data_IF_238888865278
#
_entry.id   IF_238888865278
#
_cell.length_a   1.000
_cell.length_b   1.000
_cell.length_c   1.000
_cell.angle_alpha   90.00
_cell.angle_beta   90.00
_cell.angle_gamma   90.00
#
_symmetry.space_group_name_H-M   'P 1'
#
loop_
_entity.id
_entity.type
_entity.pdbx_description
1 polymer ?
#
# COMPACT_ATOMS: atom_id res chain seq x y z
N UNK A 1 8.50 1.86 14.59
CA UNK A 1 8.23 3.43 14.10
C UNK A 1 8.90 2.78 12.27
N UNK A 2 7.56 2.65 11.61
CA UNK A 2 8.14 2.43 10.16
C UNK A 2 6.88 2.80 9.39
N UNK A 3 7.06 4.18 8.80
CA UNK A 3 7.08 5.09 7.55
C UNK A 3 8.39 5.46 7.90
N UNK A 4 8.48 6.41 6.58
CA UNK A 4 9.64 7.46 6.55
C UNK A 4 9.66 8.24 7.51
N UNK A 5 10.55 8.35 8.91
CA UNK A 5 9.89 9.57 9.34
C UNK A 5 11.63 10.20 9.11
N UNK A 6 11.07 12.01 9.84
CA UNK A 6 12.46 12.62 9.21
C UNK A 6 12.59 13.27 10.73
N UNK A 7 14.02 13.62 11.62
CA UNK A 7 14.36 14.68 12.77
C UNK A 7 13.64 15.63 13.27
N UNK A 8 13.84 16.54 11.52
CA UNK A 8 12.86 17.96 11.59
C UNK A 8 11.86 17.74 10.98
N UNK A 9 10.70 18.27 10.84
CA UNK A 9 9.73 18.40 9.87
C UNK A 9 10.18 19.72 9.27
N UNK A 10 10.23 20.55 10.15
CA UNK A 10 10.67 22.14 10.00
C UNK A 10 11.22 22.08 8.57
N UNK A 11 12.40 21.10 8.72
CA UNK A 11 13.23 21.31 7.67
C UNK A 11 12.69 20.57 5.73
N UNK A 12 11.54 20.08 5.90
CA UNK A 12 10.85 19.80 4.75
C UNK A 12 10.21 21.02 3.88
N UNK A 13 10.27 21.02 2.43
CA UNK A 13 9.45 21.56 1.95
C UNK A 13 8.18 21.81 2.45
N UNK A 14 7.44 22.72 2.08
CA UNK A 14 5.82 23.38 2.84
C UNK A 14 4.78 22.82 1.78
N UNK A 15 3.25 21.89 1.95
CA UNK A 15 2.38 21.83 1.96
C UNK A 15 2.01 23.07 1.43
N UNK A 16 1.19 23.70 -0.18
CA UNK A 16 0.96 25.34 -0.09
C UNK A 16 -0.53 25.40 0.40
N UNK A 17 -0.85 26.23 1.21
CA UNK A 17 -2.52 26.29 1.90
C UNK A 17 -3.51 26.52 0.95
N UNK A 18 -4.42 25.82 0.84
CA UNK A 18 -5.36 26.09 0.02
C UNK A 18 -5.75 27.41 0.16
N UNK A 19 -6.54 28.41 -1.18
CA UNK A 19 -6.96 29.42 -0.72
C UNK A 19 -8.36 29.40 -0.55
N UNK A 20 -8.76 29.72 0.64
CA UNK A 20 -10.09 29.89 1.41
C UNK A 20 -11.62 30.46 0.49
N UNK A 21 -10.82 31.33 -0.53
CA UNK A 21 -11.92 31.70 -1.50
C UNK A 21 -12.07 31.12 -2.31
N UNK A 22 -11.47 30.44 -2.95
CA UNK A 22 -11.50 29.64 -4.30
C UNK A 22 -11.27 27.98 -4.00
N UNK A 23 -11.13 27.42 -2.75
CA UNK A 23 -10.96 26.27 -2.96
C UNK A 23 -11.41 25.88 -1.60
N UNK A 24 -13.18 25.52 -1.59
CA UNK A 24 -13.63 25.40 -0.48
C UNK A 24 -13.69 23.83 -0.30
N UNK A 25 -13.51 23.76 1.45
CA UNK A 25 -13.40 22.55 1.63
C UNK A 25 -14.28 21.22 1.22
N UNK A 26 -14.03 20.09 1.23
CA UNK A 26 -14.80 18.96 0.94
C UNK A 26 -15.58 18.47 1.68
N UNK A 27 -16.51 18.53 1.74
CA UNK A 27 -18.07 17.87 2.81
C UNK A 27 -18.12 16.81 3.08
N UNK A 28 -17.67 16.00 4.34
CA UNK A 28 -17.33 14.82 4.79
C UNK A 28 -19.12 13.97 4.23
N UNK A 29 -19.01 13.18 3.50
CA UNK A 29 -20.73 12.49 3.08
C UNK A 29 -21.19 11.17 4.11
N UNK A 30 -19.64 10.47 4.46
CA UNK A 30 -20.04 9.41 5.36
C UNK A 30 -18.58 8.94 5.86
N UNK A 31 -18.58 8.12 6.96
CA UNK A 31 -17.31 7.33 7.53
C UNK A 31 -18.13 6.69 8.11
N UNK A 32 -17.51 5.10 7.74
CA UNK A 32 -17.64 3.71 7.82
C UNK A 32 -16.49 3.27 8.61
N UNK A 33 -17.03 2.33 9.53
CA UNK A 33 -15.77 1.64 9.99
C UNK A 33 -15.63 0.15 9.15
N UNK A 34 -14.15 -0.11 8.79
CA UNK A 34 -13.50 -1.16 8.48
C UNK A 34 -14.16 -2.59 9.17
N UNK A 35 -14.64 -3.20 8.37
CA UNK A 35 -14.74 -4.92 9.29
C UNK A 35 -13.85 -5.37 9.43
N UNK A 36 -13.37 -6.48 10.26
CA UNK A 36 -11.97 -7.45 10.26
C UNK A 36 -12.45 -8.20 9.69
N UNK A 37 -11.39 -9.39 9.43
CA UNK A 37 -11.69 -10.12 8.56
C UNK A 37 -9.63 -10.77 8.62
N UNK A 38 -9.53 -12.11 7.77
CA UNK A 38 -8.56 -12.60 7.49
C UNK A 38 -8.65 -12.56 5.93
N UNK A 39 -7.48 -12.89 5.65
CA UNK A 39 -6.58 -12.64 4.28
C UNK A 39 -5.63 -14.08 4.22
N UNK A 40 -5.74 -14.74 2.93
CA UNK A 40 -4.12 -15.73 2.80
C UNK A 40 -4.86 -17.13 3.56
N UNK A 41 -2.98 -17.06 4.64
CA UNK A 41 -2.88 -18.71 5.39
C UNK A 41 -3.05 -17.55 6.67
N UNK A 42 -3.68 -16.66 6.74
CA UNK A 42 -4.11 -15.85 8.27
C UNK A 42 -3.58 -14.35 8.99
N UNK A 43 -3.47 -13.48 7.59
CA UNK A 43 -3.18 -12.32 7.69
C UNK A 43 -4.15 -11.51 8.16
N UNK A 44 -4.13 -11.10 9.35
CA UNK A 44 -5.43 -10.21 10.21
C UNK A 44 -5.59 -8.71 9.24
N UNK A 45 -6.41 -9.06 8.55
CA UNK A 45 -7.06 -7.55 7.83
C UNK A 45 -7.75 -6.81 8.45
N UNK A 46 -8.08 -5.23 8.07
CA UNK A 46 -9.11 -4.38 7.99
C UNK A 46 -9.22 -4.17 6.28
N UNK A 47 -10.76 -4.24 6.63
CA UNK A 47 -11.30 -3.90 4.99
C UNK A 47 -11.92 -2.38 4.60
N UNK A 48 -11.04 -1.74 4.61
CA UNK A 48 -11.75 -0.53 4.39
C UNK A 48 -12.43 0.36 3.50
N UNK A 49 -12.40 -0.20 2.47
CA UNK A 49 -13.65 -0.23 1.48
C UNK A 49 -15.00 -0.92 1.38
N UNK A 50 -14.88 -2.01 2.22
CA UNK A 50 -15.76 -2.92 3.05
C UNK A 50 -17.21 -1.95 2.76
N UNK A 51 -18.53 -2.03 2.02
CA UNK A 51 -19.84 -1.91 2.29
C UNK A 51 -20.16 -0.22 1.72
N UNK A 52 -19.22 0.74 1.09
CA UNK A 52 -18.69 1.66 0.32
C UNK A 52 -19.01 1.64 -1.50
N UNK A 53 -20.00 2.40 -1.70
CA UNK A 53 -20.22 2.23 -3.44
C UNK A 53 -18.85 2.43 -3.78
N UNK A 54 -18.77 1.83 -5.15
CA UNK A 54 -17.59 1.71 -5.80
C UNK A 54 -17.39 3.26 -6.60
N UNK A 55 -18.50 3.66 -7.01
CA UNK A 55 -19.02 4.94 -7.90
C UNK A 55 -17.98 6.07 -6.96
N UNK A 56 -18.03 5.94 -5.55
CA UNK A 56 -17.38 7.07 -4.07
C UNK A 56 -15.80 6.48 -4.27
N UNK A 57 -15.14 5.47 -4.81
CA UNK A 57 -13.85 4.69 -4.92
C UNK A 57 -13.22 4.90 -5.95
N UNK A 58 -13.76 4.44 -7.31
CA UNK A 58 -13.21 4.93 -8.58
C UNK A 58 -12.15 6.06 -8.28
N UNK A 59 -10.87 5.31 -9.03
CA UNK A 59 -10.59 4.15 -9.73
C UNK A 59 -9.85 3.57 -8.64
N UNK A 60 -10.53 3.29 -7.22
CA UNK A 60 -10.00 2.33 -6.07
C UNK A 60 -10.92 1.27 -6.24
N UNK A 61 -10.64 -0.36 -5.70
CA UNK A 61 -11.64 -1.05 -6.16
C UNK A 61 -11.58 -1.99 -5.10
N UNK A 62 -10.25 -1.93 -3.78
CA UNK A 62 -10.15 -2.76 -2.68
C UNK A 62 -9.09 -2.08 -1.90
N UNK A 63 -9.29 -2.22 -0.64
CA UNK A 63 -8.12 -1.35 -0.16
C UNK A 63 -8.42 -2.25 1.88
N UNK A 64 -7.32 -3.25 1.92
CA UNK A 64 -7.28 -3.73 3.28
C UNK A 64 -5.72 -3.26 3.86
N UNK A 65 -6.13 -2.54 5.26
CA UNK A 65 -5.32 -2.54 5.99
C UNK A 65 -4.49 -3.60 6.57
N UNK A 66 -3.39 -4.25 6.80
CA UNK A 66 -2.62 -5.15 6.76
C UNK A 66 -2.13 -5.34 7.93
N UNK A 67 -2.44 -5.67 9.25
CA UNK A 67 -2.24 -5.68 10.77
C UNK A 67 -2.83 -4.46 11.32
N UNK A 68 -2.28 -3.44 12.10
CA UNK A 68 -1.36 -3.77 13.08
C UNK A 68 -0.74 -4.43 13.63
N UNK A 69 -0.29 -5.95 13.80
CA UNK A 69 0.31 -7.14 14.40
C UNK A 69 1.39 -7.42 15.21
N UNK A 70 1.22 -8.07 16.10
CA UNK A 70 2.69 -8.30 16.40
C UNK A 70 2.78 -9.80 16.52
N UNK A 71 3.87 -10.75 15.44
CA UNK A 71 3.65 -11.87 15.21
C UNK A 71 4.85 -12.45 16.33
N UNK A 72 4.60 -13.67 17.21
CA UNK A 72 5.27 -13.76 17.14
C UNK A 72 6.20 -15.11 16.71
N UNK A 73 7.34 -15.75 16.87
CA UNK A 73 8.41 -17.21 16.02
C UNK A 73 7.52 -17.88 15.47
N UNK A 74 7.41 -18.16 14.49
CA UNK A 74 6.36 -19.38 13.51
C UNK A 74 5.07 -18.52 13.69
N UNK A 75 4.52 -17.90 13.73
CA UNK A 75 3.51 -16.64 13.52
C UNK A 75 3.41 -16.18 11.96
N UNK A 76 3.94 -15.66 11.51
CA UNK A 76 4.12 -14.78 10.31
C UNK A 76 4.37 -16.33 9.10
N UNK A 77 3.05 -16.08 7.87
CA UNK A 77 2.28 -16.88 7.32
C UNK A 77 2.63 -15.60 5.99
N UNK A 78 2.72 -16.46 4.76
CA UNK A 78 2.63 -15.69 3.68
C UNK A 78 1.13 -16.20 2.84
N UNK A 79 1.34 -15.60 1.07
CA UNK A 79 0.05 -16.19 0.40
C UNK A 79 0.47 -17.49 -0.37
N UNK A 80 -0.25 -18.14 -0.71
CA UNK A 80 0.33 -19.08 -1.76
C UNK A 80 0.06 -18.74 -3.23
N UNK A 81 0.61 -19.03 -4.40
CA UNK A 81 0.73 -18.07 -5.60
C UNK A 81 -0.78 -18.23 -5.95
N UNK A 82 -0.94 -16.49 -6.58
CA UNK A 82 -2.38 -16.90 -6.70
C UNK A 82 -2.34 -15.51 -7.81
N UNK A 83 -3.34 -16.00 -8.82
CA UNK A 83 -3.68 -14.80 -10.31
C UNK A 83 -3.76 -13.57 -9.64
N UNK A 84 -3.65 -12.37 -10.84
CA UNK A 84 -3.98 -10.92 -10.63
C UNK A 84 -4.24 -10.72 -12.44
N UNK A 85 -5.27 -10.46 -12.65
CA UNK A 85 -5.91 -9.25 -14.05
C UNK A 85 -6.67 -8.42 -14.15
N UNK A 86 -6.07 -7.33 -14.70
CA UNK A 86 -7.26 -6.37 -15.08
C UNK A 86 -7.07 -4.69 -14.27
N UNK A 87 -6.22 -4.75 -13.35
CA UNK A 87 -5.50 -3.67 -12.55
C UNK A 87 -4.73 -3.38 -12.04
N UNK A 88 -4.02 -2.92 -10.75
CA UNK A 88 -2.70 -2.70 -9.79
C UNK A 88 -3.03 -2.96 -8.53
N UNK A 89 -1.90 -3.49 -8.34
CA UNK A 89 -1.37 -3.83 -6.58
C UNK A 89 -0.48 -2.55 -6.16
N UNK A 90 -0.88 -2.48 -5.16
CA UNK A 90 0.02 -1.34 -4.37
C UNK A 90 0.11 -2.02 -2.91
N UNK A 91 1.41 -2.44 -2.93
CA UNK A 91 1.63 -2.93 -1.45
C UNK A 91 2.67 -1.61 -0.66
N UNK A 92 2.12 -1.06 0.05
CA UNK A 92 2.33 -0.14 1.00
C UNK A 92 2.87 -0.73 2.50
N UNK A 93 4.07 -0.94 2.51
CA UNK A 93 5.06 -1.57 4.05
C UNK A 93 4.87 -0.36 5.04
N UNK A 94 4.24 -0.19 6.06
CA UNK A 94 4.33 0.45 7.25
C UNK A 94 5.29 -0.52 8.08
N UNK A 95 5.22 -1.46 8.88
CA UNK A 95 5.88 -2.16 9.83
C UNK A 95 6.21 -3.59 9.15
N UNK A 96 7.58 -4.07 9.49
CA UNK A 96 8.33 -5.32 8.72
C UNK A 96 8.70 -5.03 7.75
N UNK A 97 8.56 -6.60 7.02
CA UNK A 97 9.28 -6.84 5.71
C UNK A 97 8.26 -7.98 4.87
N UNK A 98 8.03 -7.30 3.90
CA UNK A 98 7.58 -8.83 2.63
C UNK A 98 8.41 -9.18 1.46
N UNK A 99 8.54 -10.12 1.64
CA UNK A 99 9.35 -11.20 0.14
C UNK A 99 8.21 -11.46 -1.01
N UNK A 100 8.77 -10.73 -2.36
CA UNK A 100 7.45 -10.60 -3.40
C UNK A 100 8.26 -11.58 -4.33
N UNK A 101 7.82 -12.67 -5.43
CA UNK A 101 7.70 -13.09 -6.33
C UNK A 101 7.03 -13.37 -7.38
N UNK A 102 7.17 -13.50 -8.76
CA UNK A 102 6.55 -13.38 -9.69
C UNK A 102 6.73 -14.41 -10.83
N UNK A 103 5.35 -14.53 -11.67
CA UNK A 103 5.75 -15.47 -12.81
C UNK A 103 6.64 -15.00 -14.19
N UNK A 104 6.83 -14.01 -14.06
CA UNK A 104 7.67 -12.67 -14.80
C UNK A 104 8.91 -12.86 -14.76
N UNK A 105 9.68 -13.51 -13.55
CA UNK A 105 11.26 -13.36 -13.02
C UNK A 105 11.12 -11.85 -12.34
N UNK A 106 10.63 -11.42 -12.07
CA UNK A 106 10.36 -10.56 -11.21
C UNK A 106 9.97 -10.82 -9.39
N UNK A 107 10.40 -9.89 -8.63
CA UNK A 107 10.39 -10.08 -7.16
C UNK A 107 11.32 -9.26 -6.17
N UNK A 108 11.16 -9.39 -5.15
CA UNK A 108 11.99 -8.42 -4.51
C UNK A 108 11.71 -8.11 -2.79
N UNK A 109 12.10 -7.59 -2.17
CA UNK A 109 12.02 -7.19 -0.52
C UNK A 109 11.10 -6.10 -0.80
N UNK A 110 9.96 -6.22 0.04
CA UNK A 110 9.72 -4.55 0.80
C UNK A 110 9.79 -4.48 1.92
N UNK A 111 10.52 -3.35 2.54
CA UNK A 111 10.75 -2.96 4.07
C UNK A 111 10.32 -2.12 4.44
N UNK A 112 10.27 -1.67 5.95
CA UNK A 112 9.29 -0.29 6.26
C UNK A 112 8.97 0.88 5.49
N UNK A 113 8.26 1.40 4.98
CA UNK A 113 8.29 2.39 4.06
C UNK A 113 8.11 2.63 2.96
N UNK A 114 8.49 1.55 2.39
CA UNK A 114 8.45 0.90 0.90
C UNK A 114 7.35 0.44 0.44
N UNK A 115 7.11 1.18 -0.98
CA UNK A 115 5.74 0.93 -1.77
C UNK A 115 6.24 -0.17 -3.17
N UNK A 116 6.09 -1.01 -3.41
CA UNK A 116 5.45 -2.13 -4.25
C UNK A 116 4.47 -1.72 -4.88
N UNK A 117 4.70 -1.31 -6.26
CA UNK A 117 3.72 -0.93 -7.35
C UNK A 117 3.63 -2.11 -8.64
N UNK A 118 2.60 -3.09 -8.20
CA UNK A 118 2.27 -3.82 -9.63
C UNK A 118 1.54 -3.92 -10.60
N UNK A 119 1.66 -3.34 -11.81
CA UNK A 119 0.84 -3.31 -12.33
C UNK A 119 -0.13 -5.15 -12.78
N UNK A 120 -0.71 -5.46 -12.44
CA UNK A 120 -0.71 -6.96 -13.44
C UNK A 120 -1.57 -7.21 -14.44
N UNK A 121 -1.91 -6.13 -14.95
CA UNK A 121 -2.21 -6.04 -16.64
C UNK A 121 -3.07 -6.84 -17.28
N UNK A 122 -2.40 -7.64 -18.56
CA UNK A 122 -3.01 -8.84 -18.83
C UNK A 122 -3.00 -10.26 -18.02
N UNK A 123 -2.15 -10.25 -16.92
CA UNK A 123 -2.51 -11.32 -16.14
C UNK A 123 -0.79 -11.43 -15.59
N UNK A 124 -0.97 -11.91 -14.07
CA UNK A 124 0.40 -12.32 -13.53
C UNK A 124 -0.07 -13.68 -12.61
N UNK A 125 0.81 -14.50 -12.08
CA UNK A 125 0.79 -14.67 -11.12
C UNK A 125 1.44 -14.72 -10.31
N UNK A 126 1.77 -14.37 -8.69
CA UNK A 126 2.46 -13.91 -8.08
C UNK A 126 2.60 -14.42 -6.54
N UNK A 127 3.00 -14.22 -5.49
CA UNK A 127 3.41 -15.02 -4.37
C UNK A 127 3.58 -13.69 -3.11
N UNK A 128 3.11 -13.87 -2.17
CA UNK A 128 3.95 -12.77 -0.79
C UNK A 128 4.22 -13.51 0.50
N UNK A 129 5.55 -13.48 0.86
CA UNK A 129 5.79 -14.43 1.86
C UNK A 129 6.69 -13.22 2.86
N UNK A 130 6.76 -13.68 4.23
CA UNK A 130 7.28 -13.25 5.13
C UNK A 130 9.29 -13.99 4.72
N UNK A 131 9.79 -12.86 5.03
CA UNK A 131 11.25 -13.50 4.68
C UNK A 131 11.26 -14.04 5.58
N UNK A 132 12.65 -15.21 6.07
CA UNK A 132 13.22 -16.41 6.61
C UNK A 132 13.26 -16.04 8.22
N UNK A 133 13.84 -15.02 7.95
CA UNK A 133 14.31 -14.39 9.59
C UNK A 133 13.12 -13.68 10.66
N UNK A 134 12.36 -13.05 9.92
CA UNK A 134 11.15 -12.51 10.34
C UNK A 134 10.23 -13.60 10.43
N UNK A 135 10.01 -15.01 9.94
CA UNK A 135 9.65 -16.31 10.28
C UNK A 135 10.19 -16.77 11.62
N UNK A 136 11.51 -16.78 11.89
CA UNK A 136 12.04 -17.10 13.02
C UNK A 136 12.00 -16.56 14.18
N UNK A 137 11.75 -15.03 13.76
CA UNK A 137 11.96 -13.99 15.35
C UNK A 137 10.87 -13.66 15.60
N UNK A 138 9.62 -13.70 14.54
CA UNK A 138 8.35 -12.71 14.70
C UNK A 138 8.80 -11.38 14.17
N UNK A 139 8.20 -10.16 14.64
CA UNK A 139 7.84 -8.80 14.49
C UNK A 139 6.43 -8.55 14.20
N UNK A 140 6.87 -7.05 14.46
CA UNK A 140 5.52 -6.01 13.85
C UNK A 140 5.06 -6.21 12.56
N UNK A 141 4.02 -6.10 12.09
CA UNK A 141 3.66 -6.55 10.51
C UNK A 141 2.72 -5.25 10.21
N UNK A 142 2.44 -4.80 9.22
CA UNK A 142 1.68 -3.81 9.27
C UNK A 142 1.72 -2.50 8.04
N UNK A 143 0.58 -2.93 7.44
CA UNK A 143 0.78 -1.80 5.66
C UNK A 143 -0.40 -2.18 5.08
N UNK A 144 -0.37 -1.52 3.89
CA UNK A 144 -2.33 -1.54 3.04
C UNK A 144 -1.19 -2.34 1.79
N UNK A 145 -2.50 -2.95 1.98
CA UNK A 145 -3.05 -3.68 0.34
C UNK A 145 -4.11 -3.01 -0.51
N UNK A 146 -3.57 -1.86 -1.58
CA UNK A 146 -4.71 -0.98 -2.24
C UNK A 146 -4.42 -1.70 -3.70
N UNK A 147 -6.14 -1.83 -4.39
CA UNK A 147 -6.18 -2.21 -5.67
C UNK A 147 -6.80 -0.93 -6.62
N UNK A 148 -6.04 -0.35 -6.98
CA UNK A 148 -6.27 0.52 -8.57
C UNK A 148 -6.52 -0.15 -9.83
N UNK A 149 -7.75 0.26 -10.11
CA UNK A 149 -8.57 -0.18 -10.93
C UNK A 149 -7.92 0.37 -12.94
N UNK A 150 -7.27 -0.39 -13.58
CA UNK A 150 -7.11 0.50 -14.81
C UNK A 150 -8.13 0.38 -16.12
N UNK A 151 -8.23 1.44 -15.86
CA UNK A 151 -8.65 1.87 -17.80
C UNK A 151 -8.83 0.47 -18.85
N UNK A 152 -9.94 0.66 -19.62
CA UNK A 152 -10.51 -1.00 -20.26
C UNK A 152 -8.99 -1.04 -21.27
N UNK A 153 -8.81 0.38 -21.58
CA UNK A 153 -7.25 0.21 -22.73
C UNK A 153 -6.61 -0.44 -22.38
N UNK A 154 -6.22 -0.51 -20.76
CA UNK A 154 -5.35 -0.98 -20.25
C UNK A 154 -5.10 -2.33 -19.52
N UNK A 155 -6.09 -2.42 -19.52
CA UNK A 155 -6.70 -3.82 -18.17
C UNK A 155 -6.27 -5.29 -19.57
N UNK A 156 -4.67 -4.60 -20.71
CA UNK A 156 -4.15 -5.94 -21.04
C UNK A 156 -3.03 -5.31 -21.22
N UNK A 157 -2.48 -4.52 -19.78
CA UNK A 157 -1.00 -4.07 -20.67
C UNK A 157 0.19 -5.23 -19.94
N UNK A 158 1.09 -4.80 -20.57
CA UNK A 158 2.17 -5.92 -19.92
C UNK A 158 2.50 -5.74 -18.27
N UNK A 159 2.47 -7.08 -17.77
CA UNK A 159 2.86 -6.67 -16.36
C UNK A 159 4.18 -6.16 -15.93
N UNK A 160 3.94 -5.64 -14.74
CA UNK A 160 5.81 -5.03 -14.37
C UNK A 160 5.85 -4.57 -12.89
N UNK A 161 6.73 -4.08 -12.49
CA UNK A 161 6.61 -3.96 -10.89
C UNK A 161 7.11 -1.90 -10.73
N UNK A 162 7.10 -1.46 -9.89
CA UNK A 162 8.06 -0.34 -9.60
C UNK A 162 8.10 -0.35 -8.32
N UNK A 163 9.27 -0.36 -7.74
CA UNK A 163 10.24 -0.55 -6.35
C UNK A 163 10.22 1.11 -6.13
N UNK A 164 9.83 1.52 -5.16
CA UNK A 164 9.58 2.25 -4.85
C UNK A 164 10.16 2.56 -3.34
N UNK A 165 11.39 2.70 -3.02
CA UNK A 165 12.21 2.53 -1.67
C UNK A 165 11.35 3.72 -1.11
N UNK A 166 11.63 3.59 0.53
CA UNK A 166 11.71 4.49 1.41
C UNK A 166 12.14 6.05 1.08
N UNK A 167 13.74 5.79 0.44
CA UNK A 167 14.92 6.87 0.54
C UNK A 167 14.27 8.03 -0.58
N UNK A 168 13.23 6.95 -1.72
CA UNK A 168 12.56 7.99 -2.71
C UNK A 168 11.17 8.78 -2.64
N UNK A 169 10.33 8.83 -1.39
CA UNK A 169 9.40 8.87 -1.65
C UNK A 169 9.24 10.66 -1.15
N UNK A 170 8.59 11.42 -1.46
CA UNK A 170 8.88 12.70 -1.29
C UNK A 170 8.11 13.16 0.00
N UNK A 171 8.59 13.81 1.03
CA UNK A 171 8.66 14.30 2.12
C UNK A 171 8.44 15.64 2.24
N UNK A 172 6.68 16.00 2.79
CA UNK A 172 6.65 17.46 2.90
C UNK A 172 5.86 17.94 4.13
N UNK A 173 6.15 18.59 4.53
CA UNK A 173 4.97 19.41 6.30
C UNK A 173 4.44 19.98 6.01
N UNK A 174 3.42 20.23 7.03
CA UNK A 174 2.56 21.40 7.20
C UNK A 174 3.47 22.89 7.06
N UNK A 175 2.82 24.16 7.14
CA UNK A 175 3.22 25.12 7.26
C UNK A 175 3.74 25.46 8.79
N UNK A 176 3.35 24.89 9.30
CA UNK A 176 3.73 25.47 10.94
C UNK A 176 4.30 24.00 11.88
N UNK A 177 4.47 23.10 10.85
CA UNK A 177 5.61 21.66 11.07
C UNK A 177 4.37 20.56 11.79
N UNK A 178 3.64 20.85 12.26
CA UNK A 178 2.39 19.64 12.65
C UNK A 178 2.58 18.75 12.33
N UNK A 179 2.79 18.16 10.84
CA UNK A 179 2.50 17.38 10.08
C UNK A 179 3.65 16.79 9.35
N UNK A 180 3.49 15.57 9.55
CA UNK A 180 4.50 14.84 8.17
C UNK A 180 3.73 14.26 6.91
N UNK A 181 4.36 14.36 5.40
CA UNK A 181 3.23 14.13 4.99
C UNK A 181 4.28 13.34 3.90
N UNK A 182 3.96 12.29 4.03
CA UNK A 182 4.47 11.16 2.49
C UNK A 182 3.92 11.36 1.20
N UNK A 183 4.43 11.68 0.35
CA UNK A 183 3.54 11.30 -1.37
C UNK A 183 4.11 10.61 -1.83
N UNK A 184 3.33 9.38 -2.09
CA UNK A 184 3.49 7.89 -2.67
C UNK A 184 4.00 8.20 -3.91
N UNK A 185 2.43 8.45 -4.80
CA UNK A 185 2.19 8.59 -5.62
C UNK A 185 1.51 10.06 -5.91
N UNK A 186 1.93 10.68 -7.58
CA UNK A 186 1.04 11.52 -7.94
C UNK A 186 1.32 12.65 -7.30
N UNK A 187 0.92 13.79 -7.25
CA UNK A 187 1.43 15.32 -6.91
C UNK A 187 0.19 15.67 -5.76
N UNK A 188 0.67 16.90 -5.15
CA UNK A 188 0.11 17.18 -3.85
C UNK A 188 0.98 19.07 -3.78
N UNK A 189 0.24 19.78 -3.91
CA UNK A 189 0.64 21.16 -3.86
C UNK A 189 2.00 21.63 -4.90
N UNK A 190 2.15 21.31 -6.22
CA UNK A 190 2.94 20.98 -6.71
C UNK A 190 4.47 20.28 -6.08
N UNK A 191 4.51 18.97 -5.57
CA UNK A 191 5.19 18.50 -5.11
C UNK A 191 4.98 17.13 -5.88
N UNK A 192 5.69 16.42 -6.55
CA UNK A 192 5.82 15.10 -7.26
C UNK A 192 6.15 14.18 -6.40
N UNK A 193 5.16 12.82 -6.16
CA UNK A 193 5.42 11.72 -6.11
C UNK A 193 6.18 10.95 -6.77
N UNK A 194 6.98 9.77 -6.27
CA UNK A 194 7.45 8.80 -7.17
C UNK A 194 7.23 7.47 -7.61
N UNK A 195 5.51 7.54 -7.40
CA UNK A 195 5.04 6.55 -8.38
C UNK A 195 4.25 6.75 -9.75
N UNK A 196 4.23 6.06 -10.71
CA UNK A 196 4.33 6.55 -11.71
C UNK A 196 2.79 5.62 -11.83
N UNK A 197 1.80 6.15 -12.66
CA UNK A 197 -0.01 5.63 -12.67
C UNK A 197 -0.39 5.47 -14.09
N UNK A 198 -1.62 4.25 -14.34
CA UNK A 198 -1.81 4.79 -15.58
C UNK A 198 -3.31 5.53 -15.65
N UNK A 199 -4.02 5.49 -14.57
CA UNK A 199 -4.94 6.76 -13.76
C UNK A 199 -3.96 7.92 -13.33
N UNK A 200 -4.90 9.16 -13.15
CA UNK A 200 -3.68 9.88 -12.50
C UNK A 200 -4.46 10.11 -10.88
N UNK A 201 -3.75 9.57 -9.98
CA UNK A 201 -4.24 9.36 -8.80
C UNK A 201 -3.53 10.35 -7.85
N UNK A 202 -3.99 10.68 -6.17
CA UNK A 202 -2.40 11.41 -5.44
C UNK A 202 -2.65 9.89 -4.26
N UNK A 203 -1.39 9.77 -3.97
CA UNK A 203 -1.41 8.46 -2.71
C UNK A 203 -0.76 8.79 -1.66
N UNK A 204 -1.07 9.47 -0.38
CA UNK A 204 -0.37 9.87 0.81
C UNK A 204 -0.91 9.11 1.78
N UNK A 205 0.46 8.98 2.68
CA UNK A 205 0.36 8.67 3.92
C UNK A 205 1.24 10.04 4.81
N UNK A 206 -0.06 10.16 5.84
CA UNK A 206 0.03 11.59 6.56
C UNK A 206 0.12 11.45 8.08
N UNK A 207 1.16 11.85 8.99
CA UNK A 207 1.01 11.80 10.68
C UNK A 207 0.98 13.02 11.06
N UNK A 208 -0.33 13.49 11.88
CA UNK A 208 -0.21 14.90 12.39
C UNK A 208 -0.01 14.60 14.11
N UNK A 209 0.84 15.47 14.63
CA UNK A 209 0.88 15.27 15.85
C UNK A 209 -0.33 16.12 16.57
N UNK A 210 -0.11 15.38 17.79
CA UNK A 210 -0.61 15.64 18.99
C UNK A 210 -2.21 17.30 18.88
N UNK A 211 -3.18 17.48 18.66
CA UNK A 211 -3.95 18.49 18.23
C UNK A 211 -3.34 19.91 17.21
N UNK A 212 -2.23 18.82 16.30
CA UNK A 212 -1.91 19.54 15.39
C UNK A 212 -3.46 19.42 14.12
N UNK A 213 -3.44 20.80 12.93
CA UNK A 213 -4.51 20.56 12.13
C UNK A 213 -3.73 20.75 10.58
N UNK A 214 -4.15 20.03 9.80
CA UNK A 214 -3.66 19.85 8.16
C UNK A 214 -5.00 20.22 7.18
N UNK A 215 -4.73 21.26 6.25
CA UNK A 215 -5.95 21.37 5.40
C UNK A 215 -4.61 21.17 3.84
N UNK A 216 -5.01 20.25 3.29
CA UNK A 216 -4.69 19.96 1.62
C UNK A 216 -4.70 20.63 0.73
N UNK A 217 -4.56 21.15 -0.19
CA UNK A 217 -4.93 21.37 -1.64
C UNK A 217 -5.24 19.93 -2.20
N UNK A 218 -6.29 20.25 -2.83
CA UNK A 218 -6.94 18.68 -3.38
C UNK A 218 -7.68 19.03 -5.09
N UNK A 219 -7.09 18.29 -5.81
CA UNK A 219 -7.73 18.33 -7.37
C UNK A 219 -9.01 18.26 -7.09
N UNK A 220 -9.95 18.77 -7.97
CA UNK A 220 -11.54 18.98 -8.28
C UNK A 220 -11.96 18.05 -8.31
N UNK A 221 -11.30 17.78 -9.57
CA UNK A 221 -11.39 16.16 -10.30
C UNK A 221 -11.18 14.74 -9.53
N UNK A 222 -10.87 15.21 -8.70
CA UNK A 222 -10.59 13.56 -8.40
C UNK A 222 -11.43 13.14 -7.01
N UNK A 223 -11.81 12.04 -6.89
CA UNK A 223 -12.54 11.42 -5.67
C UNK A 223 -11.59 11.78 -4.40
N UNK A 224 -12.24 11.75 -3.01
CA UNK A 224 -11.35 12.22 -2.02
C UNK A 224 -12.03 11.22 -0.63
N UNK A 225 -11.31 10.23 -0.19
CA UNK A 225 -10.80 9.21 0.62
C UNK A 225 -9.65 9.44 1.96
N UNK A 226 -10.28 9.55 3.00
CA UNK A 226 -9.43 9.67 4.30
C UNK A 226 -9.32 8.39 5.34
N UNK A 227 -8.47 7.42 5.42
CA UNK A 227 -8.87 6.87 6.40
C UNK A 227 -7.72 6.38 7.34
N UNK A 228 -8.34 6.17 8.52
CA UNK A 228 -7.77 6.44 9.43
C UNK A 228 -6.82 4.88 10.03
N UNK A 229 -5.33 5.39 9.94
CA UNK A 229 -4.28 3.87 10.06
C UNK A 229 -4.52 3.67 11.62
N UNK A 230 -4.06 4.80 12.44
CA UNK A 230 -3.85 4.85 13.56
C UNK A 230 -4.22 6.21 14.31
N UNK A 231 -4.70 6.08 15.75
CA UNK A 231 -5.07 7.33 16.52
C UNK A 231 -6.48 7.76 16.24
N UNK A 232 -6.36 8.89 16.66
CA UNK A 232 -7.77 9.68 16.69
C UNK A 232 -7.71 10.93 16.74
N UNK A 233 -8.61 11.63 15.61
CA UNK A 233 -9.10 12.34 14.68
C UNK A 233 -10.53 13.14 14.38
N UNK A 234 -10.41 14.08 13.59
CA UNK A 234 -11.40 14.66 12.96
C UNK A 234 -11.11 14.84 11.04
N UNK A 235 -12.03 15.17 10.20
CA UNK A 235 -12.11 15.45 8.94
C UNK A 235 -13.25 16.06 9.02
N UNK A 236 -12.66 16.70 7.98
CA UNK A 236 -13.80 17.90 7.11
C UNK A 236 -13.61 19.33 8.53
N UNK A 237 -14.09 20.54 7.28
CA UNK A 237 -14.46 21.47 8.27
C UNK A 237 -15.26 21.63 9.54
N UNK A 238 -16.20 20.46 9.73
CA UNK A 238 -17.20 20.32 10.67
C UNK A 238 -16.63 19.64 11.71
N UNK A 239 -15.62 19.32 11.38
CA UNK A 239 -14.75 18.07 12.59
C UNK A 239 -15.42 16.61 12.89
N UNK A 240 -15.45 16.41 11.61
CA UNK A 240 -16.47 15.16 11.87
C UNK A 240 -15.54 13.82 12.79
N UNK A 241 -15.99 13.00 13.62
CA UNK A 241 -14.86 12.52 14.28
C UNK A 241 -14.39 11.27 13.78
N UNK A 242 -12.81 10.93 13.13
CA UNK A 242 -12.50 9.91 12.62
C UNK A 242 -11.44 8.62 13.42
N UNK A 243 -11.68 7.59 13.43
CA UNK A 243 -10.84 7.09 14.37
C UNK A 243 -10.41 5.37 13.36
N UNK A 244 -9.14 5.00 14.48
CA UNK A 244 -8.33 4.22 13.81
C UNK A 244 -9.34 2.85 13.26
N UNK A 245 -9.10 2.66 11.82
CA UNK A 245 -9.98 1.56 11.32
C UNK A 245 -11.16 2.19 10.66
N UNK A 246 -11.46 3.52 10.46
CA UNK A 246 -12.42 4.49 9.96
C UNK A 246 -12.15 4.84 8.24
N UNK A 247 -12.90 4.74 7.40
CA UNK A 247 -12.92 5.66 6.34
C UNK A 247 -13.85 6.40 6.25
N UNK A 248 -13.35 7.99 5.63
CA UNK A 248 -14.53 8.64 5.60
C UNK A 248 -14.13 8.67 3.33
N UNK A 249 -16.01 9.30 3.33
CA UNK A 249 -15.74 9.54 2.21
C UNK A 249 -16.06 10.90 2.03
N UNK A 250 -15.47 11.60 1.18
CA UNK A 250 -15.49 13.28 1.26
C UNK A 250 -16.15 13.94 -0.35
N UNK A 251 -16.94 14.75 -0.48
CA UNK A 251 -17.52 15.36 -1.91
C UNK A 251 -16.82 16.39 -2.19
N UNK A 252 -17.46 17.29 -2.83
CA UNK A 252 -16.51 18.05 -4.10
C UNK A 252 -16.18 19.16 -3.36
N UNK A 253 -14.63 19.76 -3.79
CA UNK A 253 -14.29 20.61 -3.24
C UNK A 253 -12.75 20.42 -3.28
N UNK A 254 -11.98 21.81 -3.13
CA UNK A 254 -10.86 22.29 -3.69
C UNK A 254 -9.76 21.53 -2.29
N UNK A 255 -10.32 20.91 -1.12
CA UNK A 255 -9.60 21.24 -0.06
C UNK A 255 -9.95 19.83 0.80
N UNK A 256 -9.03 19.48 1.23
CA UNK A 256 -9.38 18.70 2.77
C UNK A 256 -8.45 18.77 4.18
N UNK A 257 -9.23 19.14 5.25
CA UNK A 257 -9.03 19.14 6.35
C UNK A 257 -9.14 18.06 7.10
N UNK A 258 -7.92 17.96 8.03
CA UNK A 258 -7.54 16.63 8.96
C UNK A 258 -7.55 17.70 10.27
N UNK A 259 -7.48 17.05 11.57
CA UNK A 259 -7.29 17.10 12.48
C UNK A 259 -6.84 16.18 13.58
N UNK A 260 -5.77 16.08 14.13
CA UNK A 260 -5.46 15.61 15.52
C UNK A 260 -6.14 15.78 17.08
N UNK A 261 -7.00 14.48 17.55
CA UNK A 261 -7.22 15.13 19.03
C UNK A 261 -5.93 15.60 19.84
N UNK A 262 -5.92 15.93 20.78
CA UNK A 262 -5.06 16.79 21.98
C UNK A 262 -4.70 15.59 22.44
N UNK A 263 -5.25 14.41 22.74
CA UNK A 263 -4.66 13.33 23.18
C UNK A 263 -4.70 12.32 22.38
N UNK A 264 -3.64 11.31 22.34
CA UNK A 264 -3.60 10.46 21.25
C UNK A 264 -3.60 8.87 22.25
N UNK A 265 -4.36 7.63 22.03
CA UNK A 265 -3.99 6.41 22.54
C UNK A 265 -2.42 5.92 23.03
N UNK A 266 -2.48 5.64 23.87
CA UNK A 266 -1.34 4.82 24.61
C UNK A 266 -0.30 4.26 23.40
N UNK A 267 -0.91 3.74 22.55
CA UNK A 267 -0.47 2.95 21.49
C UNK A 267 0.13 3.75 20.18
N UNK A 268 -0.14 5.13 20.19
CA UNK A 268 0.10 5.76 19.10
C UNK A 268 0.57 6.92 19.15
N UNK A 269 1.40 7.61 18.71
CA UNK A 269 2.15 8.73 18.62
C UNK A 269 1.63 9.98 18.36
N UNK A 270 0.92 9.91 17.65
CA UNK A 270 0.00 11.16 16.47
C UNK A 270 -1.48 10.01 15.80
N UNK A 271 -1.79 11.22 15.16
CA UNK A 271 -2.84 10.25 13.86
C UNK A 271 -2.48 10.53 12.48
N UNK A 272 -2.29 8.93 12.60
CA UNK A 272 -1.91 8.44 10.96
C UNK A 272 -2.92 8.01 10.50
N UNK A 273 -3.05 9.13 8.87
CA UNK A 273 -4.02 8.95 8.12
C UNK A 273 -3.32 8.57 6.73
N UNK A 274 -4.49 8.03 5.79
CA UNK A 274 -3.75 7.37 4.26
C UNK A 274 -5.00 8.51 3.93
N UNK A 275 -4.70 8.96 2.53
CA UNK A 275 -5.29 9.93 2.34
C UNK A 275 -5.19 9.79 0.45
N UNK A 276 -6.16 9.10 -0.08
CA UNK A 276 -6.21 8.86 -1.55
C UNK A 276 -7.24 9.39 -2.46
N UNK A 277 -6.90 10.48 -3.50
CA UNK A 277 -7.80 10.14 -4.44
C UNK A 277 -7.31 9.78 -5.83
N UNK A 278 -8.14 10.10 -7.09
CA UNK A 278 -7.79 9.40 -8.28
C UNK A 278 -8.94 9.90 -9.34
N UNK A 279 -8.81 10.24 -10.14
CA UNK A 279 -9.49 10.88 -11.45
C UNK A 279 -10.51 9.53 -11.78
N UNK A 280 -11.77 9.63 -11.88
CA UNK A 280 -12.96 8.76 -11.94
C UNK A 280 -12.37 8.53 -12.92
N UNK A 281 -12.55 6.53 -13.10
CA UNK A 281 -12.15 6.40 -14.77
C UNK A 281 -13.80 6.03 -15.63
N UNK A 282 -14.52 6.20 -14.46
CA UNK A 282 -16.05 6.24 -15.12
C UNK A 282 -16.49 5.28 -16.27
N UNK A 283 -15.79 4.10 -16.09
CA UNK A 283 -16.47 2.61 -16.62
C UNK A 283 -16.94 1.71 -16.05
N UNK A 284 -17.53 0.62 -16.34
CA UNK A 284 -18.52 -0.44 -15.60
C UNK A 284 -17.05 -1.07 -14.97
N UNK A 285 -17.42 -1.79 -13.51
CA UNK A 285 -16.26 -2.77 -12.92
C UNK A 285 -16.83 -4.19 -12.94
N UNK A 286 -16.56 -4.97 -13.33
CA UNK A 286 -16.96 -6.30 -13.35
C UNK A 286 -15.97 -7.00 -12.19
N UNK A 287 -15.98 -7.18 -10.79
CA UNK A 287 -14.57 -7.96 -9.95
C UNK A 287 -15.13 -9.05 -9.24
N UNK A 288 -14.51 -10.06 -9.58
CA UNK A 288 -14.75 -11.49 -8.98
C UNK A 288 -13.61 -12.19 -8.71
N UNK A 289 -13.03 -12.27 -7.35
CA UNK A 289 -12.13 -13.02 -6.80
C UNK A 289 -10.79 -11.99 -7.33
N UNK A 290 -9.34 -12.29 -7.75
CA UNK A 290 -8.31 -11.98 -8.17
C UNK A 290 -8.83 -11.46 -9.38
N UNK A 291 -9.42 -10.73 -10.01
CA UNK A 291 -9.88 -10.62 -11.30
C UNK A 291 -10.76 -9.04 -11.59
N UNK A 292 -10.91 -8.30 -11.59
CA UNK A 292 -11.56 -6.41 -12.15
C UNK A 292 -10.89 -6.08 -13.67
N UNK A 293 -12.24 -7.02 -14.18
CA UNK A 293 -12.80 -6.33 -15.78
C UNK A 293 -13.99 -5.36 -16.18
N UNK A 294 -14.41 -5.00 -17.18
CA UNK A 294 -15.13 -4.29 -17.61
C UNK A 294 -16.39 -5.04 -17.35
N UNK A 295 -16.51 -6.17 -18.08
CA UNK A 295 -17.56 -6.95 -18.38
C UNK A 295 -17.50 -8.25 -17.78
N UNK A 296 -19.02 -8.97 -17.79
CA UNK A 296 -18.89 -10.50 -17.00
C UNK A 296 -18.35 -11.66 -18.23
N UNK A 297 -18.31 -11.31 -19.21
CA UNK A 297 -17.48 -12.46 -20.05
C UNK A 297 -16.27 -12.04 -20.24
N UNK A 298 -15.53 -10.28 -19.96
CA UNK A 298 -14.15 -10.85 -19.67
C UNK A 298 -13.65 -11.41 -18.50
N UNK A 299 -14.64 -11.30 -17.39
CA UNK A 299 -14.34 -11.97 -15.95
C UNK A 299 -14.09 -13.51 -16.09
N UNK A 300 -15.12 -14.15 -17.28
CA UNK A 300 -15.32 -15.44 -17.91
C UNK A 300 -13.75 -16.02 -18.22
N UNK A 301 -13.45 -15.30 -19.37
CA UNK A 301 -12.47 -15.56 -20.00
C UNK A 301 -11.20 -15.03 -19.13
N UNK A 302 -11.19 -14.52 -18.23
CA UNK A 302 -9.64 -14.74 -17.49
C UNK A 302 -9.84 -15.88 -16.24
N UNK A 303 -11.20 -16.48 -16.23
CA UNK A 303 -11.00 -17.27 -15.77
C UNK A 303 -10.44 -18.60 -16.12
N UNK A 304 -11.04 -18.76 -17.34
CA UNK A 304 -10.78 -19.83 -18.20
C UNK A 304 -9.27 -19.32 -18.94
N UNK A 305 -8.71 -18.57 -18.85
CA UNK A 305 -7.44 -18.55 -19.33
C UNK A 305 -6.32 -18.65 -17.90
N UNK A 306 -6.75 -18.62 -16.62
CA UNK A 306 -5.87 -18.71 -15.26
C UNK A 306 -6.12 -20.50 -15.26
N UNK A 307 -6.84 -21.19 -15.79
CA UNK A 307 -7.42 -22.24 -15.68
C UNK A 307 -6.29 -22.86 -16.75
N UNK A 308 -6.37 -22.34 -17.85
CA UNK A 308 -5.48 -23.15 -19.01
C UNK A 308 -3.58 -22.38 -18.76
N UNK A 309 -3.43 -21.90 -17.73
CA UNK A 309 -1.98 -21.46 -17.22
C UNK A 309 -1.31 -20.32 -18.01
N UNK A 310 -2.86 -19.37 -19.00
CA UNK A 310 -2.32 -18.46 -19.86
C UNK A 310 -1.76 -17.48 -19.07
N UNK A 311 -2.05 -17.58 -17.58
CA UNK A 311 -1.12 -16.26 -16.95
C UNK A 311 0.16 -16.03 -16.69
N UNK A 312 1.19 -17.07 -16.82
CA UNK A 312 2.35 -16.74 -16.75
C UNK A 312 2.38 -18.72 -16.12
N UNK A 313 3.52 -19.06 -15.58
CA UNK A 313 4.03 -20.62 -14.90
C UNK A 313 4.43 -20.12 -13.55
N UNK A 314 4.05 -20.65 -12.43
CA UNK A 314 5.25 -20.77 -11.55
C UNK A 314 7.01 -21.12 -12.32
N UNK A 315 7.46 -19.94 -11.38
CA UNK A 315 9.26 -20.69 -11.25
C UNK A 315 9.46 -21.85 -10.89
N UNK A 316 10.26 -22.19 -11.49
CA UNK A 316 10.69 -23.25 -10.76
C UNK A 316 11.91 -23.37 -9.69
N UNK A 317 11.52 -23.60 -8.57
CA UNK A 317 12.33 -23.40 -6.84
C UNK A 317 13.63 -23.87 -7.42
N UNK A 318 14.58 -23.01 -7.50
CA UNK A 318 15.85 -23.17 -7.51
C UNK A 318 16.76 -22.97 -5.80
N UNK A 319 16.91 -24.17 -5.57
CA UNK A 319 17.60 -24.34 -4.46
C UNK A 319 19.27 -23.31 -4.49
N UNK A 320 19.29 -22.62 -4.30
CA UNK A 320 20.38 -21.61 -4.40
C UNK A 320 21.86 -22.84 -3.33
N UNK A 321 22.29 -23.57 -4.49
CA UNK A 321 23.73 -24.41 -4.72
C UNK A 321 24.72 -23.81 -3.91
N UNK A 322 24.68 -22.74 -3.42
CA UNK A 322 26.08 -22.00 -2.74
C UNK A 322 26.91 -22.98 -2.80
N UNK A 323 28.19 -22.76 -3.65
CA UNK A 323 29.08 -23.35 -4.11
C UNK A 323 30.03 -23.44 -3.08
N UNK A 324 30.11 -24.77 -2.34
CA UNK A 324 30.92 -25.59 -1.48
C UNK A 324 32.10 -25.76 -2.21
N UNK A 325 33.10 -24.60 -2.18
CA UNK A 325 34.29 -24.90 -2.66
C UNK A 325 35.49 -26.29 -2.12
N UNK A 326 35.03 -27.36 -3.09
CA UNK A 326 35.71 -28.81 -2.44
C UNK A 326 37.30 -27.96 -1.76
N UNK A 327 37.10 -28.17 -0.44
CA UNK A 327 38.75 -28.29 0.23
C UNK A 327 39.74 -29.23 -0.60
N UNK A 328 40.86 -28.59 -1.02
CA UNK A 328 41.96 -28.60 -1.48
C UNK A 328 43.03 -29.90 -0.74
N UNK A 329 42.66 -30.93 -0.94
CA UNK A 329 43.99 -31.74 0.28
C UNK A 329 45.60 -31.44 0.02
N UNK A 330 45.94 -31.71 1.46
CA UNK A 330 47.06 -31.01 1.66
C UNK A 330 47.69 -32.37 1.69
N UNK A 331 48.71 -33.01 1.38
CA UNK A 331 49.12 -34.30 1.05
C UNK A 331 49.97 -34.98 2.65
N UNK A 332 49.49 -35.23 3.23
CA UNK A 332 50.35 -36.01 4.15
C UNK A 332 51.65 -36.72 3.91
N UNK A 333 52.64 -36.32 4.01
CA UNK A 333 54.06 -36.72 4.16
C UNK A 333 55.05 -37.77 4.97
N UNK A 334 55.40 -39.13 4.65
CA UNK A 334 55.10 -40.30 5.14
C UNK A 334 56.91 -39.75 6.33
N UNK A 335 56.57 -40.95 7.02
CA UNK A 335 57.73 -41.51 7.61
C UNK A 335 57.66 -42.28 8.89
N UNK A 336 58.27 -43.43 9.52
CA UNK A 336 58.34 -44.89 9.45
C UNK A 336 58.02 -45.52 11.17
N UNK A 337 57.52 -47.00 10.77
CA UNK A 337 57.67 -47.50 12.20
C UNK A 337 59.02 -47.73 13.25
N UNK A 338 58.34 -47.88 14.35
CA UNK A 338 58.89 -48.57 15.42
C UNK A 338 58.31 -49.11 16.22
N UNK A 339 58.46 -50.94 16.63
CA UNK A 339 58.19 -51.82 17.62
C UNK A 339 56.41 -51.85 18.41
#
# INVERSE_FOLDING_TARGET
>A
MPAVTVVNPLALPRVPRPNPLTDADRPVLSVTTAPKGFEGEGFPVRRAFAGVDLRALDPFVHMDQMGEVEYGPGEPKGTAWHPHRGFETVTYMIDGEMKHQDSHGGGGLIGGGDTQWMTAGSGILHIETPPEHLVVSGGLFHGIQLWVNLPRAQKFAVPRYQDITAGKVALLSSPDGGALIRVIAGELGGHPGPGSTYTPITLLHVTLAPGASLTLPWRRDFNALVYALGGNGTVGTEGRPLRSGQLAVLGDGGAITIGADAHQDSRTSGFDVFVLGGEPIREPVAAYGPFVMNTRAELLQAFEDYQAGRLGAIPAAHADVDAATPDAATPDAATPDAE
#
